data_IF_466393212489
#
_entry.id   IF_466393212489
#
_cell.length_a   1.000
_cell.length_b   1.000
_cell.length_c   1.000
_cell.angle_alpha   90.00
_cell.angle_beta   90.00
_cell.angle_gamma   90.00
#
_symmetry.space_group_name_H-M   'P 1'
#
loop_
_entity.id
_entity.type
_entity.pdbx_description
1 polymer ?
#
# COMPACT_ATOMS: atom_id res chain seq x y z
N UNK A 1 -16.07 37.39 -43.06
CA UNK A 1 -15.70 35.90 -42.51
C UNK A 1 -15.07 35.44 -41.05
N UNK A 2 -15.66 35.28 -40.62
CA UNK A 2 -15.44 35.00 -38.92
C UNK A 2 -14.81 34.08 -38.92
N UNK A 3 -13.71 34.63 -38.16
CA UNK A 3 -12.94 33.91 -37.75
C UNK A 3 -13.55 33.26 -37.01
N UNK A 4 -13.18 31.66 -36.55
CA UNK A 4 -13.06 31.14 -35.41
C UNK A 4 -11.76 30.62 -34.45
N UNK A 5 -11.69 30.99 -33.39
CA UNK A 5 -10.02 30.85 -32.50
C UNK A 5 -10.39 29.77 -31.80
N UNK A 6 -10.06 28.53 -32.92
CA UNK A 6 -10.39 27.39 -31.54
C UNK A 6 -9.09 27.64 -30.01
N UNK A 7 -9.02 27.48 -29.31
CA UNK A 7 -8.56 27.13 -28.00
C UNK A 7 -8.54 25.92 -27.48
N UNK A 8 -7.01 25.04 -28.06
CA UNK A 8 -7.03 23.29 -27.54
C UNK A 8 -6.39 23.98 -26.01
N UNK A 9 -7.24 23.47 -25.17
CA UNK A 9 -7.24 23.44 -23.65
C UNK A 9 -6.28 22.22 -23.50
N UNK A 10 -5.38 22.23 -23.53
CA UNK A 10 -3.93 21.16 -22.77
C UNK A 10 -4.54 20.39 -21.17
N UNK A 11 -5.45 20.08 -20.60
CA UNK A 11 -5.44 19.25 -19.43
C UNK A 11 -4.15 18.37 -18.97
N UNK A 12 -3.10 18.92 -18.12
CA UNK A 12 -2.08 17.96 -17.80
C UNK A 12 -2.27 17.62 -16.31
N UNK A 13 -2.58 16.44 -16.36
CA UNK A 13 -3.20 16.20 -14.72
C UNK A 13 -1.71 15.22 -14.55
N UNK A 14 -1.62 16.01 -13.40
CA UNK A 14 -0.37 15.31 -13.07
C UNK A 14 -0.81 14.40 -11.68
N UNK A 15 -0.34 13.15 -11.88
CA UNK A 15 -0.51 11.95 -10.81
C UNK A 15 0.17 12.14 -9.33
N UNK A 16 -0.61 12.87 -8.33
CA UNK A 16 0.27 13.02 -6.98
C UNK A 16 0.20 11.57 -6.40
N UNK A 17 1.42 11.63 -6.10
CA UNK A 17 1.81 10.62 -4.90
C UNK A 17 1.04 10.36 -3.81
N UNK A 18 0.76 9.28 -3.08
CA UNK A 18 -0.05 9.57 -1.99
C UNK A 18 0.31 10.18 -0.25
N UNK A 19 1.27 11.02 -0.56
CA UNK A 19 2.13 11.24 0.82
C UNK A 19 0.82 11.65 1.74
N UNK A 20 1.23 10.86 2.88
CA UNK A 20 1.25 10.97 4.08
C UNK A 20 2.36 11.47 4.92
N UNK A 21 1.48 11.89 5.98
CA UNK A 21 2.61 12.65 7.02
C UNK A 21 2.52 12.16 8.60
N UNK A 22 3.27 12.22 9.71
CA UNK A 22 2.91 11.47 10.76
C UNK A 22 2.28 10.66 11.18
N UNK A 23 1.77 9.34 10.46
CA UNK A 23 0.75 8.73 10.54
C UNK A 23 1.31 7.89 12.19
N UNK A 24 1.01 7.83 12.88
CA UNK A 24 1.10 7.10 14.63
C UNK A 24 1.03 5.49 14.00
N UNK A 25 2.42 4.82 14.28
CA UNK A 25 2.83 3.53 13.94
C UNK A 25 3.26 3.02 15.74
N UNK A 26 3.00 1.90 16.44
CA UNK A 26 3.93 1.26 17.24
C UNK A 26 4.79 0.54 16.77
N UNK A 27 5.60 0.19 16.95
CA UNK A 27 6.38 -1.08 17.09
C UNK A 27 7.21 -1.62 17.91
N UNK A 28 7.35 -2.89 17.65
CA UNK A 28 8.24 -3.93 18.96
C UNK A 28 9.45 -4.10 19.03
N UNK A 29 10.29 -4.12 19.79
CA UNK A 29 11.72 -4.70 20.05
C UNK A 29 11.68 -5.93 20.21
N UNK A 30 12.54 -6.44 20.07
CA UNK A 30 13.14 -7.71 20.27
C UNK A 30 12.74 -8.38 21.99
N UNK A 31 13.48 -7.50 22.45
CA UNK A 31 12.91 -7.33 24.23
C UNK A 31 11.49 -7.06 24.93
N UNK A 32 10.45 -7.06 23.91
CA UNK A 32 9.14 -6.85 23.85
C UNK A 32 8.53 -5.34 24.21
N UNK A 33 10.02 -4.73 24.28
CA UNK A 33 9.56 -3.10 24.87
C UNK A 33 8.99 -2.50 23.41
N UNK A 34 8.49 -1.26 23.83
CA UNK A 34 7.21 -1.26 22.92
C UNK A 34 7.86 0.50 22.09
N UNK A 35 8.20 1.01 21.02
CA UNK A 35 7.93 2.21 20.43
C UNK A 35 7.26 2.73 19.76
N UNK A 36 6.60 3.83 20.18
CA UNK A 36 5.63 4.89 19.93
C UNK A 36 6.32 6.10 18.79
N UNK A 37 6.13 5.70 17.36
CA UNK A 37 6.96 6.78 16.21
C UNK A 37 5.69 6.39 15.20
N UNK A 38 6.44 7.46 14.16
CA UNK A 38 5.55 7.74 13.42
C UNK A 38 5.88 7.45 11.95
N UNK A 39 5.13 7.04 10.92
CA UNK A 39 5.98 6.75 9.52
C UNK A 39 5.28 7.92 9.01
N UNK A 40 5.73 8.19 7.82
CA UNK A 40 5.93 9.64 7.24
C UNK A 40 6.44 8.92 5.89
N UNK A 41 5.98 9.40 4.21
CA UNK A 41 6.07 8.46 3.41
C UNK A 41 5.23 8.65 2.25
N UNK A 42 5.42 8.04 0.95
CA UNK A 42 4.21 7.53 -0.18
C UNK A 42 4.12 5.92 -0.99
N UNK A 43 3.95 5.66 -1.76
CA UNK A 43 4.14 4.59 -2.32
C UNK A 43 5.64 3.87 -2.70
N UNK A 44 6.47 5.00 -3.18
CA UNK A 44 8.04 4.50 -3.73
C UNK A 44 8.77 4.92 -2.26
N UNK A 45 8.72 5.64 -0.93
CA UNK A 45 9.44 5.93 -0.42
C UNK A 45 8.64 6.45 1.08
N UNK A 46 9.20 5.49 2.55
CA UNK A 46 8.42 6.09 3.26
C UNK A 46 9.62 5.34 4.71
N UNK A 47 9.81 6.19 5.19
CA UNK A 47 10.65 6.02 6.62
C UNK A 47 9.52 6.55 8.77
N UNK A 48 10.39 5.81 8.96
CA UNK A 48 10.00 5.92 10.65
C UNK A 48 10.25 7.03 11.13
N UNK A 49 10.15 7.97 12.01
CA UNK A 49 10.87 8.45 12.67
C UNK A 49 10.26 9.22 14.15
N UNK A 50 10.78 9.41 15.00
CA UNK A 50 9.85 10.12 16.25
C UNK A 50 9.21 11.37 16.12
N UNK A 51 8.82 12.32 17.47
CA UNK A 51 7.96 13.17 17.15
C UNK A 51 8.53 14.54 16.78
N UNK A 52 10.22 14.51 16.88
CA UNK A 52 11.11 15.64 16.91
C UNK A 52 11.70 15.53 15.37
N UNK A 53 11.52 14.66 14.72
CA UNK A 53 11.39 14.20 13.23
C UNK A 53 13.01 13.29 13.34
N UNK A 54 13.45 12.70 14.18
CA UNK A 54 14.91 11.45 14.16
C UNK A 54 14.60 10.34 13.47
N UNK A 55 15.06 10.19 12.23
CA UNK A 55 14.69 8.82 11.30
C UNK A 55 15.19 7.98 12.02
N UNK A 56 14.31 6.39 12.73
CA UNK A 56 14.58 5.46 13.08
C UNK A 56 14.81 4.25 12.03
N UNK A 57 15.07 3.39 12.13
CA UNK A 57 15.88 2.27 11.17
C UNK A 57 15.78 0.55 12.03
N UNK A 58 15.20 -0.25 11.74
CA UNK A 58 15.41 -1.65 12.10
C UNK A 58 16.71 -2.25 11.66
N UNK A 59 18.28 -2.63 12.84
CA UNK A 59 19.10 -3.10 12.32
C UNK A 59 18.88 -4.69 12.08
N UNK A 60 19.26 -4.86 10.74
CA UNK A 60 19.19 -6.41 10.58
C UNK A 60 20.20 -7.16 11.50
N UNK A 61 21.05 -7.05 12.30
CA UNK A 61 21.72 -8.02 13.03
C UNK A 61 21.39 -7.91 14.46
N UNK A 62 20.40 -7.66 14.53
CA UNK A 62 19.85 -7.79 16.01
C UNK A 62 18.18 -8.00 16.03
N UNK A 63 17.58 -7.12 15.26
CA UNK A 63 16.24 -6.53 15.45
C UNK A 63 15.60 -5.39 15.88
N UNK A 64 16.79 -4.77 16.63
CA UNK A 64 16.23 -3.39 17.82
C UNK A 64 16.21 -2.11 17.11
N UNK A 65 15.51 -1.44 17.29
CA UNK A 65 15.19 0.38 16.55
C UNK A 65 16.27 1.20 16.67
N UNK A 66 16.73 1.84 15.98
CA UNK A 66 17.86 2.67 16.25
C UNK A 66 17.80 4.03 15.61
N UNK A 67 18.73 5.05 16.21
CA UNK A 67 18.24 6.50 15.38
C UNK A 67 19.42 5.94 14.31
N UNK A 68 19.07 6.43 13.02
CA UNK A 68 19.33 6.18 12.18
C UNK A 68 20.50 7.26 11.54
N UNK A 69 21.92 7.11 10.72
CA UNK A 69 23.04 7.63 10.73
C UNK A 69 23.26 7.40 8.93
N UNK A 70 24.11 8.75 8.34
CA UNK A 70 24.27 8.56 6.81
C UNK A 70 25.12 7.69 6.53
N UNK A 71 25.34 7.20 5.71
CA UNK A 71 25.95 5.94 4.99
C UNK A 71 26.12 6.24 3.50
N UNK A 72 26.84 7.15 2.83
CA UNK A 72 26.70 7.17 1.81
C UNK A 72 25.82 7.86 1.49
N UNK A 73 24.99 6.97 0.38
CA UNK A 73 23.68 7.57 -0.08
C UNK A 73 22.46 7.13 0.86
N UNK A 74 22.73 5.62 1.14
CA UNK A 74 21.57 4.95 2.27
C UNK A 74 21.95 5.81 3.61
N UNK A 75 20.76 5.25 4.26
CA UNK A 75 20.79 5.26 6.00
C UNK A 75 21.36 3.04 6.97
N UNK A 76 21.96 3.79 7.73
CA UNK A 76 22.36 2.54 8.82
C UNK A 76 21.90 2.63 10.10
N UNK A 77 21.78 1.69 10.77
CA UNK A 77 21.33 2.11 12.59
C UNK A 77 22.56 2.75 13.27
N UNK A 78 22.65 3.49 13.86
CA UNK A 78 23.84 4.39 14.67
C UNK A 78 23.67 3.12 15.78
N UNK A 79 24.68 3.52 16.83
CA UNK A 79 24.93 2.97 18.03
C UNK A 79 24.62 2.68 18.71
N UNK A 80 23.37 3.92 18.99
CA UNK A 80 22.40 4.38 20.12
C UNK A 80 20.47 3.89 19.72
N UNK A 81 20.32 3.02 20.48
CA UNK A 81 18.88 2.73 20.23
C UNK A 81 17.74 3.50 20.53
N UNK A 82 16.89 3.57 20.29
CA UNK A 82 15.32 4.39 20.05
C UNK A 82 15.57 4.59 21.99
N UNK A 83 15.20 5.56 22.20
CA UNK A 83 14.66 5.69 23.78
C UNK A 83 15.85 5.65 24.80
N UNK A 84 17.17 5.62 24.34
CA UNK A 84 17.94 5.11 25.35
C UNK A 84 18.81 6.73 25.27
N UNK A 85 18.75 7.54 24.81
CA UNK A 85 19.55 9.29 24.62
C UNK A 85 18.65 10.19 24.11
N UNK A 86 18.90 11.28 24.06
CA UNK A 86 17.98 12.41 23.43
C UNK A 86 19.37 12.47 22.30
N UNK A 87 18.34 12.09 21.16
CA UNK A 87 19.26 12.51 19.71
C UNK A 87 20.05 13.84 19.91
N UNK A 88 18.88 14.74 19.72
CA UNK A 88 19.70 16.58 19.59
C UNK A 88 20.77 16.79 20.54
N UNK A 89 21.01 16.19 21.29
CA UNK A 89 22.30 16.20 22.31
C UNK A 89 23.35 15.63 21.38
N UNK A 90 23.04 14.33 20.78
CA UNK A 90 24.52 13.63 20.00
C UNK A 90 24.52 14.18 18.37
N UNK A 91 23.93 14.92 18.15
CA UNK A 91 23.99 15.63 16.64
C UNK A 91 23.42 14.68 15.68
N UNK A 92 22.12 14.13 15.91
CA UNK A 92 21.39 13.79 15.13
C UNK A 92 21.15 14.30 13.99
N UNK A 93 20.81 14.18 12.30
CA UNK A 93 20.25 14.65 11.86
C UNK A 93 18.29 14.49 11.66
N UNK A 94 17.98 15.61 11.80
CA UNK A 94 16.28 15.48 11.65
C UNK A 94 16.13 15.23 10.20
N UNK A 95 14.70 14.54 9.86
CA UNK A 95 14.73 14.46 8.57
C UNK A 95 15.18 13.76 7.53
N UNK A 96 16.10 13.04 7.78
CA UNK A 96 17.22 12.36 7.52
C UNK A 96 16.66 10.98 6.65
N UNK A 97 16.86 11.10 5.24
CA UNK A 97 16.85 10.03 4.23
C UNK A 97 17.30 9.83 3.44
N UNK A 98 17.45 8.75 2.74
CA UNK A 98 18.31 7.89 1.75
C UNK A 98 18.47 9.33 0.63
N UNK A 99 19.22 9.55 -0.24
CA UNK A 99 19.72 10.37 -1.45
C UNK A 99 18.53 10.34 -2.16
N UNK A 100 18.48 11.88 -3.10
CA UNK A 100 17.74 11.97 -4.00
C UNK A 100 17.82 10.71 -5.52
N UNK A 101 18.63 10.38 -5.28
CA UNK A 101 19.61 9.44 -6.56
C UNK A 101 18.67 8.19 -6.48
N UNK A 102 18.91 7.96 -4.86
CA UNK A 102 17.96 6.80 -4.69
C UNK A 102 16.52 6.87 -4.64
N UNK A 103 16.14 7.68 -4.37
CA UNK A 103 14.61 8.36 -3.86
C UNK A 103 14.24 7.55 -5.72
N UNK A 104 14.93 8.27 -6.89
CA UNK A 104 14.61 8.10 -8.12
C UNK A 104 14.77 6.82 -8.74
N UNK A 105 15.44 6.23 -8.28
CA UNK A 105 16.34 4.65 -8.61
C UNK A 105 15.00 3.66 -8.15
N UNK A 106 14.36 4.06 -6.90
CA UNK A 106 13.59 3.33 -6.61
C UNK A 106 12.33 3.58 -7.03
N UNK A 107 11.62 4.72 -7.72
CA UNK A 107 10.55 5.13 -8.03
C UNK A 107 10.94 4.83 -9.60
N UNK A 108 11.76 4.62 -10.31
CA UNK A 108 12.60 3.74 -12.00
C UNK A 108 11.67 2.37 -11.73
N UNK A 109 12.81 1.56 -10.42
CA UNK A 109 12.67 0.28 -10.56
C UNK A 109 10.60 -0.08 -10.52
N UNK A 110 9.79 0.70 -9.84
CA UNK A 110 8.86 0.31 -9.60
C UNK A 110 7.85 0.32 -10.84
N UNK A 111 8.39 1.51 -11.88
CA UNK A 111 7.55 1.33 -13.33
C UNK A 111 8.62 0.40 -14.31
N UNK A 112 9.73 -0.23 -14.12
CA UNK A 112 10.47 -0.45 -14.57
C UNK A 112 9.59 -1.80 -15.89
N UNK A 113 8.66 -2.92 -15.12
CA UNK A 113 7.89 -3.79 -15.50
C UNK A 113 6.86 -3.18 -15.75
N UNK A 114 5.93 -2.18 -15.77
CA UNK A 114 4.25 -1.90 -15.40
C UNK A 114 4.37 -1.70 -16.90
N UNK A 115 3.47 -2.05 -18.12
CA UNK A 115 2.93 -1.83 -18.67
C UNK A 115 1.73 -1.13 -18.48
N UNK A 116 1.21 0.31 -18.96
CA UNK A 116 0.22 1.04 -19.12
C UNK A 116 -0.44 0.48 -19.30
N UNK A 117 -1.68 -0.16 -18.90
CA UNK A 117 -3.05 -0.48 -19.30
C UNK A 117 -4.19 0.43 -19.68
N UNK A 118 -4.82 0.64 -19.93
CA UNK A 118 -6.36 2.02 -19.90
C UNK A 118 -7.08 0.78 -19.54
N UNK A 119 -7.71 1.37 -18.80
CA UNK A 119 -9.02 0.95 -18.36
C UNK A 119 -10.17 1.96 -18.99
N UNK A 120 -10.76 1.34 -19.71
CA UNK A 120 -12.17 1.98 -20.12
C UNK A 120 -12.22 3.06 -19.51
N UNK A 121 -12.18 4.48 -20.48
CA UNK A 121 -12.97 5.76 -19.97
C UNK A 121 -14.22 6.12 -19.98
N UNK A 122 -14.74 5.25 -20.41
CA UNK A 122 -16.90 4.95 -20.14
C UNK A 122 -17.08 3.72 -20.24
N UNK A 123 -18.79 3.76 -20.20
CA UNK A 123 -18.99 2.64 -19.66
C UNK A 123 -19.57 2.31 -18.59
N UNK A 124 -19.42 0.86 -18.05
CA UNK A 124 -19.09 0.52 -16.57
C UNK A 124 -17.79 -0.50 -16.71
N UNK A 125 -17.30 -0.25 -15.46
CA UNK A 125 -16.12 -0.99 -14.96
C UNK A 125 -16.49 -1.28 -13.21
N UNK A 126 -16.11 -3.19 -13.48
CA UNK A 126 -16.45 -3.36 -12.46
C UNK A 126 -15.00 -3.93 -11.41
N UNK A 127 -14.82 -3.50 -10.70
CA UNK A 127 -13.40 -3.42 -9.63
C UNK A 127 -13.55 -4.51 -8.16
N UNK A 128 -13.27 -5.31 -8.85
CA UNK A 128 -13.10 -6.42 -7.76
C UNK A 128 -12.31 -6.19 -6.41
N UNK A 129 -12.91 -5.88 -5.27
CA UNK A 129 -12.43 -5.59 -3.97
C UNK A 129 -12.42 -6.86 -3.16
N UNK A 130 -11.01 -7.21 -2.83
CA UNK A 130 -10.82 -8.85 -1.98
C UNK A 130 -10.11 -8.57 -0.87
N UNK A 131 -11.18 -8.74 0.38
CA UNK A 131 -10.45 -8.74 1.31
C UNK A 131 -9.82 -9.94 1.77
N UNK A 132 -8.65 -9.70 2.57
CA UNK A 132 -7.76 -10.42 2.99
C UNK A 132 -7.08 -10.48 4.21
N UNK A 133 -6.59 -11.40 5.17
CA UNK A 133 -6.55 -11.56 6.54
C UNK A 133 -4.97 -13.20 6.66
N UNK A 134 -4.22 -12.58 7.30
CA UNK A 134 -3.12 -13.64 7.53
C UNK A 134 -3.47 -14.73 8.18
N UNK A 135 -3.18 -16.05 8.57
CA UNK A 135 -3.25 -17.15 9.50
C UNK A 135 -3.12 -16.72 11.13
N UNK A 136 -2.36 -16.19 11.36
CA UNK A 136 -2.36 -15.19 12.72
C UNK A 136 -2.84 -14.32 13.28
N UNK A 137 -4.35 -13.56 12.08
CA UNK A 137 -4.92 -12.52 12.53
C UNK A 137 -6.44 -13.04 12.64
N UNK A 138 -6.74 -12.24 13.33
CA UNK A 138 -8.61 -12.21 13.69
C UNK A 138 -9.42 -11.96 12.23
N UNK A 139 -10.59 -12.35 12.37
CA UNK A 139 -11.48 -11.95 11.23
C UNK A 139 -11.88 -10.33 11.81
N UNK A 140 -12.25 -9.46 10.42
CA UNK A 140 -12.40 -8.06 10.68
C UNK A 140 -13.95 -7.92 11.42
N UNK A 141 -13.47 -6.82 12.42
CA UNK A 141 -14.68 -6.15 13.55
C UNK A 141 -15.46 -5.21 12.62
N UNK A 142 -14.92 -4.76 11.75
CA UNK A 142 -15.44 -3.40 10.97
C UNK A 142 -16.47 -4.12 10.26
N UNK A 143 -17.54 -3.31 10.13
CA UNK A 143 -18.39 -4.17 9.20
C UNK A 143 -18.51 -4.07 7.44
N UNK A 144 -18.75 -4.95 6.92
CA UNK A 144 -18.52 -4.18 5.43
C UNK A 144 -19.29 -3.00 4.83
N UNK A 145 -20.08 -2.77 5.26
CA UNK A 145 -20.55 -1.14 4.98
C UNK A 145 -19.93 0.01 5.08
N UNK A 146 -18.66 -0.73 6.16
CA UNK A 146 -17.87 1.09 6.57
C UNK A 146 -17.05 0.96 5.40
N UNK A 147 -16.38 -0.13 4.83
CA UNK A 147 -15.37 -0.34 4.20
C UNK A 147 -15.95 0.02 2.66
N UNK A 148 -17.47 -0.57 2.17
CA UNK A 148 -18.57 -0.22 0.96
C UNK A 148 -18.23 1.22 0.76
N UNK A 149 -18.42 2.01 1.81
CA UNK A 149 -19.01 3.78 1.71
C UNK A 149 -17.74 4.64 0.47
N UNK A 150 -16.68 4.09 1.06
CA UNK A 150 -15.09 4.81 0.30
C UNK A 150 -15.29 3.99 -1.61
N UNK A 151 -16.16 3.12 -1.31
CA UNK A 151 -15.93 2.33 -2.85
C UNK A 151 -17.04 2.85 -4.17
N UNK A 152 -18.19 2.32 -3.14
CA UNK A 152 -19.65 2.54 -3.90
C UNK A 152 -20.78 3.68 -3.24
N UNK A 153 -20.64 4.32 -2.14
CA UNK A 153 -21.27 5.60 -1.85
C UNK A 153 -22.40 6.69 -2.60
N UNK A 154 -23.19 6.46 -3.36
CA UNK A 154 -24.07 6.95 -4.30
C UNK A 154 -23.80 8.72 -4.57
N UNK A 155 -23.98 9.12 -3.54
CA UNK A 155 -23.82 10.75 -3.09
C UNK A 155 -22.65 11.12 -2.76
N UNK A 156 -21.55 9.83 -2.62
CA UNK A 156 -19.72 10.70 -2.82
C UNK A 156 -20.03 11.13 -0.74
N UNK A 157 -18.77 11.43 -0.64
CA UNK A 157 -17.49 10.81 -1.27
C UNK A 157 -17.53 9.02 -1.70
N UNK A 158 -16.75 8.99 -2.94
CA UNK A 158 -16.75 7.57 -2.98
C UNK A 158 -16.39 7.39 -4.38
N UNK A 159 -15.42 6.04 -4.98
CA UNK A 159 -14.92 6.12 -6.05
C UNK A 159 -15.80 6.24 -6.97
N UNK A 160 -16.91 5.57 -6.87
CA UNK A 160 -18.05 5.69 -8.23
C UNK A 160 -18.78 7.44 -7.94
N UNK A 161 -18.93 7.61 -6.91
CA UNK A 161 -19.36 9.30 -7.48
C UNK A 161 -18.48 10.23 -7.98
N UNK A 162 -16.94 9.79 -7.90
CA UNK A 162 -15.71 10.79 -8.55
C UNK A 162 -15.23 10.24 -9.81
N UNK A 163 -15.54 9.36 -10.10
CA UNK A 163 -15.40 8.68 -11.50
C UNK A 163 -16.71 9.14 -12.32
N UNK A 164 -17.92 8.66 -11.35
CA UNK A 164 -19.52 9.56 -12.34
C UNK A 164 -19.41 10.98 -12.56
N UNK A 165 -18.91 11.65 -11.81
CA UNK A 165 -18.55 13.14 -11.76
C UNK A 165 -17.89 13.86 -12.75
N UNK A 166 -16.84 13.49 -12.70
CA UNK A 166 -15.81 13.25 -13.37
C UNK A 166 -16.14 13.27 -15.20
N UNK A 167 -16.59 11.78 -15.02
CA UNK A 167 -17.09 11.41 -16.67
C UNK A 167 -18.32 11.99 -17.57
N UNK A 168 -18.55 13.23 -16.26
CA UNK A 168 -20.49 13.41 -16.85
C UNK A 168 -21.29 12.40 -17.07
N UNK A 169 -21.23 11.59 -16.09
CA UNK A 169 -22.09 10.06 -15.95
C UNK A 169 -21.81 9.22 -17.18
N UNK A 170 -20.68 9.45 -18.32
CA UNK A 170 -20.45 8.60 -18.98
C UNK A 170 -19.38 7.52 -18.26
N UNK A 171 -19.01 7.01 -17.15
CA UNK A 171 -18.07 5.79 -16.65
C UNK A 171 -19.04 5.75 -15.16
N UNK A 172 -19.46 4.82 -15.09
CA UNK A 172 -19.56 4.37 -13.92
C UNK A 172 -18.57 2.66 -13.09
N UNK A 173 -17.96 3.41 -12.29
CA UNK A 173 -17.23 2.32 -11.39
C UNK A 173 -18.38 1.58 -10.42
N UNK A 174 -18.37 0.07 -10.64
CA UNK A 174 -18.73 -0.46 -9.26
C UNK A 174 -17.70 -1.46 -8.52
N UNK A 175 -18.05 -1.54 -7.50
CA UNK A 175 -16.59 -2.42 -6.79
C UNK A 175 -17.51 -3.25 -5.88
N UNK A 176 -17.65 -4.38 -6.39
CA UNK A 176 -18.49 -5.63 -5.80
C UNK A 176 -17.30 -6.42 -4.64
N UNK A 177 -17.46 -6.77 -3.52
CA UNK A 177 -16.47 -7.09 -2.47
C UNK A 177 -16.96 -8.41 -2.02
N UNK A 178 -15.60 -9.14 -1.82
CA UNK A 178 -15.35 -10.53 -2.06
C UNK A 178 -14.28 -10.58 -0.54
N UNK A 179 -14.85 -11.51 0.01
CA UNK A 179 -15.54 -13.18 0.03
C UNK A 179 -17.47 -12.63 -0.05
N UNK A 180 -17.50 -12.67 -0.38
CA UNK A 180 -19.23 -12.57 -0.06
C UNK A 180 -20.13 -12.56 0.93
N UNK A 181 -20.20 -11.54 1.82
CA UNK A 181 -21.26 -11.43 2.74
C UNK A 181 -22.12 -10.45 2.95
N UNK A 182 -22.70 -10.48 4.23
CA UNK A 182 -23.97 -9.53 4.56
C UNK A 182 -23.08 -8.09 4.89
N UNK A 183 -23.40 -6.83 4.63
CA UNK A 183 -23.13 -5.71 4.88
C UNK A 183 -22.79 -5.51 6.55
N UNK A 184 -23.28 -6.55 7.11
CA UNK A 184 -23.37 -5.92 8.71
C UNK A 184 -22.08 -6.69 9.28
N UNK A 185 -21.69 -7.68 8.26
CA UNK A 185 -20.90 -8.74 8.59
C UNK A 185 -19.51 -8.42 7.78
N UNK A 186 -18.26 -8.72 8.14
CA UNK A 186 -17.07 -8.59 7.33
C UNK A 186 -16.22 -9.73 7.61
N UNK A 187 -16.15 -10.66 6.22
CA UNK A 187 -15.62 -12.05 6.11
C UNK A 187 -14.43 -11.64 5.29
N UNK A 188 -13.00 -12.39 4.87
CA UNK A 188 -12.00 -12.39 3.96
C UNK A 188 -11.33 -13.72 4.04
N UNK A 189 -10.64 -13.80 2.90
CA UNK A 189 -9.84 -14.61 2.39
C UNK A 189 -8.92 -14.76 3.92
N UNK A 190 -8.18 -15.92 4.45
CA UNK A 190 -6.96 -16.39 5.39
C UNK A 190 -6.40 -16.67 4.50
N UNK A 191 -5.22 -16.41 4.56
CA UNK A 191 -3.92 -16.96 3.99
C UNK A 191 -3.69 -18.29 5.08
N UNK A 192 -2.71 -19.19 4.31
CA UNK A 192 -2.21 -20.29 5.41
C UNK A 192 -0.79 -19.86 6.25
N UNK A 193 -0.44 -18.42 5.62
CA UNK A 193 1.04 -18.55 6.27
C UNK A 193 0.34 -17.30 7.29
N UNK A 194 1.61 -16.62 8.35
CA UNK A 194 1.19 -15.29 9.32
C UNK A 194 2.29 -13.99 8.59
N UNK A 195 1.98 -13.12 8.93
CA UNK A 195 2.03 -11.59 8.63
C UNK A 195 3.44 -11.78 8.00
N UNK A 196 4.04 -12.30 9.39
CA UNK A 196 5.55 -12.10 9.36
C UNK A 196 6.15 -13.10 8.07
N UNK A 197 6.08 -13.67 7.24
CA UNK A 197 6.42 -14.25 5.99
C UNK A 197 6.17 -13.58 5.20
N UNK A 198 5.09 -12.58 5.15
CA UNK A 198 5.44 -11.22 3.95
C UNK A 198 5.80 -10.07 4.63
N UNK A 199 7.03 -10.07 5.33
CA UNK A 199 7.89 -8.69 6.42
C UNK A 199 9.15 -9.15 5.77
N UNK A 200 9.74 -8.11 5.87
CA UNK A 200 11.26 -8.43 6.13
C UNK A 200 12.03 -9.32 7.04
N UNK A 201 12.61 -10.25 6.06
CA UNK A 201 13.49 -11.25 7.19
C UNK A 201 14.32 -10.18 8.22
N UNK A 202 14.28 -11.07 9.39
CA UNK A 202 15.51 -10.79 10.59
C UNK A 202 15.81 -11.77 11.30
N UNK A 203 17.30 -12.14 11.17
CA UNK A 203 17.56 -13.57 12.33
C UNK A 203 16.86 -13.53 13.64
N UNK A 204 16.08 -12.26 14.29
CA UNK A 204 16.00 -12.82 15.75
C UNK A 204 14.95 -12.00 15.76
N UNK A 205 14.03 -11.30 15.07
CA UNK A 205 12.87 -10.49 14.94
C UNK A 205 11.46 -11.58 14.06
N UNK A 206 12.34 -11.97 13.28
CA UNK A 206 11.37 -12.21 11.85
C UNK A 206 12.33 -13.40 10.63
N UNK A 207 12.38 -14.45 11.44
CA UNK A 207 13.32 -15.21 10.57
C UNK A 207 13.02 -16.13 9.48
N UNK A 208 11.81 -16.03 9.30
CA UNK A 208 10.87 -16.81 8.28
C UNK A 208 10.07 -15.45 7.31
N UNK A 209 10.48 -14.30 7.73
CA UNK A 209 10.42 -13.11 6.78
C UNK A 209 11.01 -13.37 5.24
N UNK A 210 11.00 -12.41 3.88
CA UNK A 210 11.56 -12.36 2.80
C UNK A 210 12.61 -11.63 2.55
N UNK A 211 13.69 -12.42 1.49
CA UNK A 211 15.35 -11.69 1.72
C UNK A 211 15.24 -10.79 0.61
N UNK A 212 16.27 -9.81 0.18
CA UNK A 212 16.52 -9.11 -0.86
C UNK A 212 15.67 -7.42 -0.98
N UNK A 213 15.27 -7.69 0.34
CA UNK A 213 14.37 -5.95 0.29
C UNK A 213 13.57 -5.94 -0.85
N UNK A 214 14.07 -4.49 -1.40
CA UNK A 214 13.50 -3.93 -2.75
C UNK A 214 14.56 -4.59 -3.75
N UNK A 215 15.65 -5.38 -3.92
CA UNK A 215 16.52 -5.72 -4.61
C UNK A 215 16.14 -6.90 -5.06
N UNK A 216 15.71 -7.88 -4.40
CA UNK A 216 15.11 -9.64 -4.39
C UNK A 216 13.82 -9.87 -4.88
N UNK A 217 13.79 -11.13 -5.59
CA UNK A 217 12.29 -11.17 -5.84
C UNK A 217 11.49 -12.02 -5.38
N UNK A 218 12.18 -12.52 -3.92
CA UNK A 218 11.10 -12.71 -2.59
C UNK A 218 9.92 -12.41 -2.20
N UNK A 219 10.20 -10.93 -1.68
CA UNK A 219 9.01 -10.32 -1.68
C UNK A 219 7.95 -10.05 -2.55
N UNK A 220 7.93 -9.59 -4.01
CA UNK A 220 6.82 -9.86 -5.09
C UNK A 220 6.73 -11.30 -5.56
N UNK A 221 7.78 -12.45 -5.61
CA UNK A 221 6.82 -13.95 -5.30
C UNK A 221 5.69 -14.32 -4.53
N UNK A 222 6.24 -13.63 -3.45
CA UNK A 222 5.44 -14.54 -1.65
C UNK A 222 4.34 -13.28 -1.60
N UNK A 223 3.97 -11.87 -2.29
CA UNK A 223 3.37 -10.65 -2.56
C UNK A 223 2.29 -11.47 -3.66
N UNK A 224 2.52 -11.55 -4.56
CA UNK A 224 2.18 -11.84 -6.09
C UNK A 224 1.12 -13.60 -5.85
N UNK A 225 1.74 -14.49 -4.76
CA UNK A 225 1.39 -15.40 -4.75
C UNK A 225 0.05 -15.76 -3.89
N UNK A 226 -0.09 -14.89 -2.66
CA UNK A 226 -0.76 -14.10 -2.07
C UNK A 226 -2.18 -13.62 -2.27
N UNK A 227 -1.88 -13.07 -3.45
CA UNK A 227 -2.88 -12.51 -4.59
C UNK A 227 -3.71 -13.19 -5.31
N UNK A 228 -2.65 -14.46 -5.63
CA UNK A 228 -3.14 -15.49 -6.59
C UNK A 228 -4.23 -16.02 -5.86
N UNK A 229 -3.84 -16.52 -4.85
CA UNK A 229 -4.39 -17.69 -3.67
C UNK A 229 -5.70 -17.26 -3.52
N UNK A 230 -6.21 -15.29 -3.11
CA UNK A 230 -7.27 -14.81 -2.70
C UNK A 230 -7.54 -14.90 -3.90
N UNK A 231 -7.66 -14.64 -5.01
CA UNK A 231 -8.67 -14.54 -6.04
C UNK A 231 -9.08 -16.03 -6.70
N UNK A 232 -8.16 -17.39 -6.32
CA UNK A 232 -8.41 -18.88 -6.46
C UNK A 232 -9.54 -19.02 -5.87
N UNK A 233 -9.39 -19.02 -3.99
CA UNK A 233 -10.68 -18.50 -3.60
C UNK A 233 -11.79 -18.22 -3.76
N UNK A 234 -11.94 -16.64 -4.06
CA UNK A 234 -13.13 -16.34 -4.31
C UNK A 234 -13.59 -16.74 -5.98
N UNK A 235 -12.95 -17.28 -6.48
CA UNK A 235 -13.60 -17.75 -8.21
C UNK A 235 -15.16 -17.91 -7.92
N UNK A 236 -15.45 -19.20 -7.28
CA UNK A 236 -16.68 -19.58 -7.63
C UNK A 236 -17.60 -18.77 -6.55
N UNK A 237 -17.68 -17.42 -6.33
CA UNK A 237 -18.32 -16.62 -5.94
C UNK A 237 -18.57 -15.27 -6.75
N UNK A 238 -17.19 -15.17 -8.23
CA UNK A 238 -17.29 -14.53 -8.78
C UNK A 238 -18.82 -15.04 -10.48
N UNK A 239 -19.54 -14.16 -10.19
CA UNK A 239 -21.22 -14.74 -11.27
C UNK A 239 -20.81 -14.47 -12.82
N UNK A 240 -20.63 -15.11 -13.38
CA UNK A 240 -20.48 -15.24 -14.98
C UNK A 240 -20.53 -14.64 -15.64
N UNK A 241 -21.94 -13.91 -15.41
CA UNK A 241 -22.55 -12.17 -15.50
C UNK A 241 -21.97 -11.34 -15.44
N UNK A 242 -20.99 -11.31 -14.54
CA UNK A 242 -19.74 -10.15 -14.27
C UNK A 242 -19.15 -9.80 -15.33
N UNK A 243 -19.36 -8.56 -15.82
CA UNK A 243 -18.00 -7.93 -16.79
C UNK A 243 -16.73 -7.58 -16.44
N UNK A 244 -15.63 -7.87 -16.11
CA UNK A 244 -14.63 -7.74 -15.39
C UNK A 244 -13.30 -7.60 -16.38
N UNK A 245 -13.57 -7.75 -17.36
CA UNK A 245 -12.55 -7.53 -19.12
C UNK A 245 -13.52 -6.58 -20.12
N UNK A 246 -13.57 -5.43 -19.60
CA UNK A 246 -14.83 -4.58 -20.30
C UNK A 246 -14.35 -3.79 -21.26
N UNK A 247 -12.77 -3.61 -21.72
CA UNK A 247 -12.52 -3.26 -22.86
C UNK A 247 -12.06 -4.41 -24.25
N UNK A 248 -12.53 -5.73 -23.37
CA UNK A 248 -11.97 -6.84 -24.42
C UNK A 248 -10.60 -7.69 -24.53
N UNK A 249 -9.94 -6.83 -23.32
CA UNK A 249 -8.31 -7.28 -24.20
C UNK A 249 -7.74 -8.59 -23.52
N UNK A 250 -8.51 -8.96 -22.91
CA UNK A 250 -8.29 -10.79 -22.50
C UNK A 250 -7.58 -10.78 -21.31
N UNK A 251 -7.57 -9.67 -20.41
CA UNK A 251 -7.52 -9.23 -18.97
C UNK A 251 -8.69 -8.55 -18.00
N UNK A 252 -8.23 -8.65 -16.66
CA UNK A 252 -9.41 -7.93 -15.79
C UNK A 252 -9.01 -6.77 -15.37
N UNK A 253 -9.47 -5.47 -16.12
CA UNK A 253 -10.09 -4.41 -15.75
C UNK A 253 -8.97 -3.52 -14.52
N UNK A 254 -9.78 -4.22 -13.55
CA UNK A 254 -8.86 -3.61 -12.00
C UNK A 254 -9.52 -4.93 -10.95
N UNK A 255 -8.44 -4.72 -10.14
CA UNK A 255 -8.42 -5.76 -8.54
C UNK A 255 -7.87 -4.39 -7.69
N UNK A 256 -8.41 -4.73 -6.83
CA UNK A 256 -8.20 -3.67 -5.00
C UNK A 256 -8.27 -4.68 -4.55
N UNK A 257 -7.10 -5.39 -3.54
CA UNK A 257 -6.72 -6.38 -2.12
C UNK A 257 -6.86 -5.42 -1.04
N UNK A 258 -7.80 -5.26 -0.29
CA UNK A 258 -7.70 -4.83 0.97
C UNK A 258 -7.26 -5.87 2.00
N UNK A 259 -5.95 -5.90 2.74
CA UNK A 259 -5.15 -5.94 3.48
C UNK A 259 -5.78 -5.85 4.88
N UNK A 260 -5.97 -6.90 5.73
CA UNK A 260 -5.75 -6.87 7.17
C UNK A 260 -4.78 -6.32 7.53
N UNK A 261 -5.06 -4.94 8.99
CA UNK A 261 -4.14 -4.82 9.76
C UNK A 261 -3.26 -3.04 9.46
N UNK A 262 -2.02 -2.72 10.40
CA UNK A 262 -2.21 -1.21 9.82
C UNK A 262 -1.16 -1.55 8.92
N UNK A 263 -0.96 0.19 7.97
CA UNK A 263 -0.02 0.39 7.24
C UNK A 263 1.56 0.16 7.92
N UNK A 264 2.38 -0.42 7.18
CA UNK A 264 3.70 -1.02 7.92
C UNK A 264 5.09 -0.24 6.90
#
# INVERSE_FOLDING_TARGET
>A
MRKFIYIVLFMVSSVYAAYLRDIPITVHQPDGSVIECYATGDEYYNWLHDKDGYTIIQSQSDGYYYYAERDGELLKPSQYRMNEINPGSFGFEKWLKISVRMLKERRNNWFRDTEGRDAPSSGVVNNLNIFIRFADEYEFVTPRSYYDQPYNREEGPSLKHYFRELSYDTLTVNTPHYPVCDLSTNISYQDSLPRSYYQPYNEISNPDGYQGGDNGDDRRFREHTLLKSAIEFIQSEIPDTLVVDSDGDGYVDNTSFLISGSPG
#
